data_IF_510936534518
#
_entry.id   IF_510936534518
#
_cell.length_a   1.000
_cell.length_b   1.000
_cell.length_c   1.000
_cell.angle_alpha   90.00
_cell.angle_beta   90.00
_cell.angle_gamma   90.00
#
_symmetry.space_group_name_H-M   'P 1'
#
loop_
_entity.id
_entity.type
_entity.pdbx_description
1 polymer ?
#
# COMPACT_ATOMS: atom_id res chain seq x y z
N UNK A 1 -3.15 -26.23 40.26
CA UNK A 1 -2.47 -25.38 38.87
C UNK A 1 -2.77 -23.81 38.93
N UNK A 2 -3.49 -23.36 39.55
CA UNK A 2 -3.72 -21.86 39.55
C UNK A 2 -2.67 -20.76 40.40
N UNK A 3 -2.04 -20.79 40.77
CA UNK A 3 -0.97 -20.34 41.95
C UNK A 3 0.59 -20.21 40.60
N UNK A 4 0.49 -21.13 40.07
CA UNK A 4 1.89 -21.26 39.07
C UNK A 4 1.55 -20.26 37.63
N UNK A 5 0.49 -19.70 37.33
CA UNK A 5 0.13 -18.90 36.53
C UNK A 5 -0.03 -17.64 37.15
N UNK A 6 -0.65 -16.95 37.95
CA UNK A 6 -0.98 -16.24 38.49
C UNK A 6 0.90 -15.27 38.85
N UNK A 7 1.83 -16.25 38.97
CA UNK A 7 3.44 -15.63 39.08
C UNK A 7 3.56 -15.70 37.94
N UNK A 8 3.09 -16.29 37.04
CA UNK A 8 3.66 -15.99 35.30
C UNK A 8 3.48 -14.34 34.93
N UNK A 9 1.76 -14.40 35.17
CA UNK A 9 1.54 -12.70 34.55
C UNK A 9 1.94 -11.58 35.75
N UNK A 10 2.00 -11.94 36.98
CA UNK A 10 2.71 -10.88 37.66
C UNK A 10 4.31 -10.69 37.47
N UNK A 11 5.41 -11.72 36.46
CA UNK A 11 6.66 -11.40 36.46
C UNK A 11 6.24 -10.67 34.74
N UNK A 12 5.82 -11.02 34.16
CA UNK A 12 5.25 -10.17 32.67
C UNK A 12 4.68 -8.92 33.18
N UNK A 13 3.75 -8.66 33.74
CA UNK A 13 2.99 -7.32 34.39
C UNK A 13 4.25 -6.33 34.92
N UNK A 14 5.09 -6.99 36.01
CA UNK A 14 6.44 -6.52 36.21
C UNK A 14 7.45 -6.25 35.51
N UNK A 15 7.86 -6.85 34.20
CA UNK A 15 8.66 -6.89 33.16
C UNK A 15 7.84 -5.56 32.27
N UNK A 16 6.97 -5.65 31.61
CA UNK A 16 6.10 -4.88 31.30
C UNK A 16 6.16 -3.00 32.33
N UNK A 17 6.11 -3.50 32.89
CA UNK A 17 6.33 -1.74 33.92
C UNK A 17 7.69 -1.45 34.12
N UNK A 18 8.63 -2.37 34.15
CA UNK A 18 9.93 -2.39 33.86
C UNK A 18 10.48 -1.08 33.21
N UNK A 19 9.80 -2.07 31.46
CA UNK A 19 10.63 -1.40 30.31
C UNK A 19 9.50 0.14 29.82
N UNK A 20 7.97 0.20 30.39
CA UNK A 20 7.27 1.62 30.70
C UNK A 20 8.33 2.85 31.65
N UNK A 21 8.77 2.47 32.76
CA UNK A 21 9.25 2.89 33.58
C UNK A 21 10.72 2.77 33.58
N UNK A 22 11.49 2.91 32.56
CA UNK A 22 12.70 2.67 32.23
C UNK A 22 13.13 4.32 31.57
N UNK A 23 13.98 5.01 32.17
CA UNK A 23 14.24 6.06 31.76
C UNK A 23 14.85 6.22 30.67
N UNK A 24 16.10 5.26 29.97
CA UNK A 24 16.15 4.97 28.61
C UNK A 24 14.89 5.14 27.57
N UNK A 25 13.42 5.33 27.87
CA UNK A 25 12.38 5.00 27.27
C UNK A 25 11.69 6.51 27.13
N UNK A 26 11.59 6.84 28.71
CA UNK A 26 11.59 8.91 28.76
C UNK A 26 12.28 9.45 27.57
N UNK A 27 13.16 9.18 27.11
CA UNK A 27 14.18 9.99 25.92
C UNK A 27 13.76 8.91 24.73
N UNK A 28 13.31 8.14 24.79
CA UNK A 28 12.97 7.78 22.70
C UNK A 28 11.61 8.84 22.39
N UNK A 29 11.88 8.87 21.42
CA UNK A 29 10.49 9.98 20.90
C UNK A 29 9.73 9.64 21.00
N UNK A 30 8.41 9.96 20.96
CA UNK A 30 7.07 9.32 20.90
C UNK A 30 6.36 8.98 19.66
N UNK A 31 6.14 7.99 19.35
CA UNK A 31 5.20 7.72 18.29
C UNK A 31 5.00 9.18 17.45
N UNK A 32 4.10 9.90 17.90
CA UNK A 32 4.24 11.23 17.09
C UNK A 32 5.23 12.08 16.90
N UNK A 33 5.99 11.77 17.87
CA UNK A 33 7.69 12.67 17.71
C UNK A 33 8.23 12.40 16.20
N UNK A 34 8.13 11.07 16.37
CA UNK A 34 8.82 10.28 15.20
C UNK A 34 8.16 10.34 13.90
N UNK A 35 6.63 10.20 14.23
CA UNK A 35 6.07 11.07 12.44
C UNK A 35 5.85 12.49 12.77
N UNK A 36 6.39 13.63 13.44
CA UNK A 36 6.51 14.73 13.22
C UNK A 36 8.02 14.78 12.82
N UNK A 37 9.03 14.20 13.03
CA UNK A 37 10.34 14.16 12.71
C UNK A 37 10.75 13.39 11.31
N UNK A 38 9.64 12.37 11.14
CA UNK A 38 9.53 11.77 9.68
C UNK A 38 8.70 12.54 8.60
N UNK A 39 8.14 13.20 9.21
CA UNK A 39 7.18 14.03 8.10
C UNK A 39 7.98 15.28 8.13
N UNK A 40 8.87 15.62 8.93
CA UNK A 40 9.75 17.25 8.89
C UNK A 40 11.14 16.88 8.05
N UNK A 41 11.57 15.65 7.75
CA UNK A 41 12.13 15.14 6.79
C UNK A 41 11.79 15.07 5.37
N UNK A 42 10.41 15.21 5.19
CA UNK A 42 9.61 15.22 3.69
C UNK A 42 9.81 16.60 3.72
N UNK A 43 10.14 17.64 4.36
CA UNK A 43 10.03 18.88 3.88
C UNK A 43 11.08 19.43 3.40
N UNK A 44 12.22 18.36 3.93
CA UNK A 44 13.78 19.14 3.70
C UNK A 44 14.98 18.07 3.51
N UNK A 45 14.53 17.43 2.91
CA UNK A 45 15.64 15.90 2.18
C UNK A 45 16.42 16.31 2.01
N UNK A 46 18.06 16.22 1.90
CA UNK A 46 19.02 16.32 0.97
C UNK A 46 20.07 15.07 0.71
N UNK A 47 19.09 14.11 1.44
CA UNK A 47 19.98 12.14 1.02
C UNK A 47 18.56 11.32 1.13
N UNK A 48 18.71 10.67 -0.07
CA UNK A 48 16.99 9.92 -0.33
C UNK A 48 17.11 8.72 0.81
N UNK A 49 18.52 8.64 1.78
CA UNK A 49 18.73 7.28 2.03
C UNK A 49 17.91 7.88 3.42
N UNK A 50 17.52 8.74 3.97
CA UNK A 50 17.10 9.25 5.19
C UNK A 50 15.34 8.81 4.55
N UNK A 51 15.26 9.79 3.21
CA UNK A 51 13.70 9.58 2.94
C UNK A 51 13.22 8.06 3.07
N UNK A 52 13.99 6.65 2.88
CA UNK A 52 13.70 5.29 3.08
C UNK A 52 13.78 4.81 4.39
N UNK A 53 14.64 5.54 5.25
CA UNK A 53 14.35 5.20 6.41
C UNK A 53 13.22 5.85 7.18
N UNK A 54 13.05 7.02 7.09
CA UNK A 54 11.65 7.25 7.75
C UNK A 54 10.37 6.69 6.95
N UNK A 55 10.40 6.63 5.63
CA UNK A 55 9.31 5.53 5.09
C UNK A 55 9.11 4.25 5.91
N UNK A 56 10.24 3.55 5.82
CA UNK A 56 10.23 2.23 6.64
C UNK A 56 9.26 2.18 8.13
N UNK A 57 10.05 3.62 8.96
CA UNK A 57 9.43 3.51 10.12
C UNK A 57 7.96 3.71 10.26
N UNK A 58 7.60 4.73 9.39
CA UNK A 58 6.04 4.88 8.86
C UNK A 58 5.57 3.63 8.55
N UNK A 59 6.00 2.72 7.55
CA UNK A 59 5.35 1.48 6.78
C UNK A 59 5.57 0.80 8.46
N UNK A 60 6.21 0.73 9.27
CA UNK A 60 5.82 -0.35 10.49
C UNK A 60 5.03 0.08 11.44
N UNK A 61 5.28 1.47 11.50
CA UNK A 61 4.31 1.99 12.64
C UNK A 61 2.73 1.95 12.07
N UNK A 62 2.37 2.28 10.73
CA UNK A 62 1.13 2.07 10.16
C UNK A 62 0.48 0.73 10.17
N UNK A 63 1.59 -0.41 10.14
CA UNK A 63 0.86 -1.86 10.19
C UNK A 63 0.42 -2.33 11.25
N UNK A 64 0.53 -1.39 12.50
CA UNK A 64 0.34 -2.28 13.68
C UNK A 64 -0.85 -1.20 14.46
N UNK A 65 -0.42 0.29 14.33
CA UNK A 65 -1.41 1.15 15.08
C UNK A 65 -2.36 1.61 14.44
N UNK A 66 -3.34 1.72 14.28
CA UNK A 66 -4.63 2.21 13.82
C UNK A 66 -4.48 4.11 13.88
N UNK A 67 -4.07 4.47 15.56
CA UNK A 67 -4.10 5.63 15.63
C UNK A 67 -2.82 6.38 14.78
N UNK A 68 -1.80 5.61 14.41
CA UNK A 68 -0.61 6.08 13.88
C UNK A 68 -1.18 6.45 12.33
N UNK A 69 -2.17 5.49 11.98
CA UNK A 69 -2.86 5.97 10.56
C UNK A 69 -3.75 6.91 10.59
N UNK A 70 -4.58 7.77 11.54
CA UNK A 70 -5.16 8.81 11.63
C UNK A 70 -4.61 10.02 12.05
N UNK A 71 -3.66 9.92 12.76
CA UNK A 71 -2.25 11.12 13.09
C UNK A 71 -1.70 11.49 11.72
N UNK A 72 -0.97 10.11 10.80
CA UNK A 72 -0.74 10.60 9.68
C UNK A 72 -1.83 11.34 8.76
N UNK A 73 -2.90 10.78 8.94
CA UNK A 73 -4.14 11.98 8.22
C UNK A 73 -4.08 12.76 8.16
N UNK A 74 -4.47 13.33 9.59
CA UNK A 74 -4.32 14.54 10.54
C UNK A 74 -3.39 15.55 10.19
N UNK A 75 -2.53 14.67 10.00
CA UNK A 75 -1.03 15.47 9.68
C UNK A 75 -0.51 16.41 8.31
N UNK A 76 -1.88 15.59 7.55
CA UNK A 76 -1.70 15.97 5.98
C UNK A 76 -0.75 15.28 5.39
N UNK A 77 -0.38 13.79 5.70
CA UNK A 77 0.54 12.99 5.11
C UNK A 77 -0.17 12.69 3.65
N UNK A 78 -1.49 12.66 3.39
CA UNK A 78 -2.16 12.05 2.27
C UNK A 78 -1.25 13.55 1.02
N UNK A 79 -1.52 14.56 1.84
CA UNK A 79 -0.91 15.49 0.58
C UNK A 79 0.74 15.53 0.01
N UNK A 80 1.57 15.05 1.43
CA UNK A 80 3.00 14.63 1.30
C UNK A 80 3.05 13.66 0.45
N UNK A 81 2.14 12.61 0.90
CA UNK A 81 2.78 11.07 -0.51
C UNK A 81 2.21 11.17 -1.58
N UNK A 82 1.19 12.43 -2.32
CA UNK A 82 1.37 12.38 -3.33
C UNK A 82 2.38 13.25 -4.04
N UNK A 83 3.01 14.63 -3.13
CA UNK A 83 3.83 15.16 -3.19
C UNK A 83 5.07 14.25 -4.10
N UNK A 84 5.33 13.40 -2.87
CA UNK A 84 6.72 12.78 -3.08
C UNK A 84 6.40 11.05 -4.28
N UNK A 85 4.90 10.75 -4.33
CA UNK A 85 4.98 9.87 -5.30
C UNK A 85 5.08 10.87 -6.91
N UNK A 86 4.49 12.05 -7.18
CA UNK A 86 4.46 12.29 -8.26
C UNK A 86 6.35 12.83 -8.34
N UNK A 87 6.87 13.36 -7.59
CA UNK A 87 8.25 13.72 -7.50
C UNK A 87 9.39 12.19 -8.30
N UNK A 88 8.95 10.96 -7.76
CA UNK A 88 9.60 9.66 -8.32
C UNK A 88 9.40 9.42 -9.83
N UNK A 89 11.04 9.72 -9.87
CA UNK A 89 11.69 8.58 -11.18
C UNK A 89 11.60 7.08 -10.82
N UNK A 90 12.27 6.25 -12.24
CA UNK A 90 11.85 4.90 -12.81
C UNK A 90 13.73 4.01 -11.85
N UNK A 91 14.62 4.92 -10.83
CA UNK A 91 15.71 4.40 -10.59
C UNK A 91 14.99 3.65 -9.34
N UNK A 92 16.30 2.92 -8.97
CA UNK A 92 15.79 1.91 -7.53
C UNK A 92 15.63 2.20 -6.32
N UNK A 93 16.45 3.62 -6.19
CA UNK A 93 16.16 4.00 -4.52
C UNK A 93 14.62 5.06 -4.84
N UNK A 94 14.19 5.02 -5.97
CA UNK A 94 12.65 5.97 -5.57
C UNK A 94 11.81 4.74 -5.59
N UNK A 95 11.94 3.66 -6.59
CA UNK A 95 11.11 2.68 -6.28
C UNK A 95 11.08 2.18 -4.86
N UNK A 96 12.01 2.23 -4.21
CA UNK A 96 11.97 2.46 -2.28
C UNK A 96 11.27 2.25 -2.10
N UNK A 97 11.19 4.06 -2.46
CA UNK A 97 10.34 4.99 -1.78
C UNK A 97 8.55 4.46 -2.22
N UNK A 98 8.91 4.34 -3.24
CA UNK A 98 7.36 4.26 -3.97
C UNK A 98 6.64 3.04 -3.21
N UNK A 99 7.35 2.22 -2.98
CA UNK A 99 7.08 0.89 -2.57
C UNK A 99 6.38 0.80 -0.74
N UNK A 100 7.40 1.37 -0.18
CA UNK A 100 7.16 1.68 0.70
C UNK A 100 5.72 2.41 1.19
N UNK A 101 5.20 3.53 0.22
CA UNK A 101 4.51 4.72 0.43
C UNK A 101 3.20 4.19 -0.18
N UNK A 102 3.26 3.26 -1.12
CA UNK A 102 2.07 2.13 -1.21
C UNK A 102 2.04 1.88 -0.26
N UNK A 103 2.56 0.82 0.33
CA UNK A 103 2.64 0.14 1.34
C UNK A 103 1.86 1.28 3.16
N UNK A 104 2.33 2.11 3.29
CA UNK A 104 1.44 3.04 4.24
C UNK A 104 0.36 3.55 3.76
N UNK A 105 0.10 3.97 2.69
CA UNK A 105 -1.58 3.88 2.36
C UNK A 105 -2.72 3.14 1.95
N UNK A 106 -1.67 1.70 1.68
CA UNK A 106 -2.32 0.39 1.68
C UNK A 106 -3.26 0.01 3.37
N UNK A 107 -1.91 0.45 4.14
CA UNK A 107 -2.11 0.44 6.30
C UNK A 107 -3.32 1.54 6.22
N UNK A 108 -3.50 2.62 5.83
CA UNK A 108 -4.14 3.58 6.08
C UNK A 108 -5.84 2.90 5.74
N UNK A 109 -5.22 2.56 4.21
CA UNK A 109 -6.86 1.93 3.80
C UNK A 109 -7.89 1.45 4.30
N UNK A 110 -6.98 0.22 5.39
CA UNK A 110 -7.60 -1.01 5.75
C UNK A 110 -8.39 0.00 7.44
N UNK A 111 -7.82 0.92 7.66
CA UNK A 111 -8.62 1.70 8.53
C UNK A 111 -9.60 2.71 8.20
N UNK A 112 -10.95 1.78 8.66
CA UNK A 112 -12.27 2.67 8.14
C UNK A 112 -12.61 4.04 8.77
N UNK A 113 -11.91 4.46 9.41
CA UNK A 113 -11.74 5.84 9.64
C UNK A 113 -11.12 7.15 9.21
N UNK A 114 -10.11 6.48 8.40
CA UNK A 114 -9.31 6.48 7.04
C UNK A 114 -9.35 6.97 5.13
N UNK A 115 -10.24 5.68 5.49
CA UNK A 115 -10.23 5.87 3.98
C UNK A 115 -11.11 6.93 3.48
N UNK A 116 -11.53 8.20 3.53
CA UNK A 116 -11.78 9.03 3.35
C UNK A 116 -11.08 9.81 2.92
N UNK A 117 -9.50 9.68 3.60
CA UNK A 117 -8.59 10.86 3.39
C UNK A 117 -7.98 10.37 1.65
N UNK A 118 -8.37 9.18 1.56
CA UNK A 118 -7.64 8.35 0.03
C UNK A 118 -8.62 8.58 -0.43
N UNK A 119 -9.45 8.40 -1.22
CA UNK A 119 -10.75 8.62 -2.07
C UNK A 119 -11.10 9.96 -2.22
N UNK A 120 -11.14 10.80 -1.42
CA UNK A 120 -10.91 12.10 -1.85
C UNK A 120 -10.04 13.37 -2.89
N UNK A 121 -8.63 12.45 -2.23
CA UNK A 121 -7.89 12.92 -2.56
C UNK A 121 -7.27 12.36 -4.48
N UNK A 122 -8.24 12.88 -5.85
CA UNK A 122 -7.82 11.98 -6.85
C UNK A 122 -6.62 12.32 -7.08
N UNK A 123 -5.96 13.10 -7.07
CA UNK A 123 -4.86 13.25 -7.21
C UNK A 123 -3.18 11.86 -7.07
N UNK A 124 -3.80 11.88 -5.74
CA UNK A 124 -3.24 10.50 -4.96
C UNK A 124 -3.47 9.11 -5.82
N UNK A 125 -4.80 9.20 -5.99
CA UNK A 125 -4.95 7.78 -6.85
C UNK A 125 -4.68 7.72 -8.59
N UNK A 126 -4.69 8.76 -8.77
CA UNK A 126 -4.26 8.93 -10.77
C UNK A 126 -2.57 8.62 -10.25
N UNK A 127 -1.59 9.37 -9.71
CA UNK A 127 -0.21 9.09 -9.03
C UNK A 127 -0.14 7.42 -8.89
N UNK A 128 -0.60 7.08 -7.93
CA UNK A 128 -0.37 5.64 -7.55
C UNK A 128 -0.34 4.93 -8.44
N UNK A 129 -1.46 4.60 -9.48
CA UNK A 129 -1.63 4.01 -10.77
C UNK A 129 -0.67 4.66 -11.46
N UNK A 130 -0.13 5.77 -11.59
CA UNK A 130 0.91 6.55 -12.77
C UNK A 130 2.10 5.24 -12.10
N UNK A 131 2.25 5.34 -10.80
CA UNK A 131 3.45 4.66 -10.28
C UNK A 131 3.88 3.24 -10.83
N UNK A 132 2.46 2.56 -10.35
CA UNK A 132 2.13 0.79 -10.59
C UNK A 132 2.28 1.02 -12.19
N UNK A 133 1.86 1.23 -13.31
CA UNK A 133 1.73 1.08 -14.70
C UNK A 133 3.69 1.43 -14.88
N UNK A 134 4.26 2.11 -14.12
CA UNK A 134 5.80 2.51 -14.73
C UNK A 134 6.22 1.41 -14.19
N UNK A 135 6.45 0.59 -13.09
CA UNK A 135 7.21 -0.24 -12.35
C UNK A 135 6.29 -1.78 -12.73
N UNK A 136 5.33 -2.02 -13.62
CA UNK A 136 4.33 -3.04 -13.84
C UNK A 136 5.53 -4.37 -14.61
N UNK A 137 6.38 -4.02 -15.45
CA UNK A 137 7.13 -4.92 -16.01
C UNK A 137 7.98 -5.77 -14.63
N UNK A 138 8.28 -5.46 -13.95
CA UNK A 138 9.20 -5.92 -12.68
C UNK A 138 8.61 -5.76 -11.39
N UNK A 139 7.67 -5.38 -10.64
CA UNK A 139 7.06 -5.31 -9.70
C UNK A 139 5.31 -5.19 -9.90
N UNK A 140 5.02 -6.14 -10.61
CA UNK A 140 3.85 -6.46 -10.82
C UNK A 140 2.52 -6.35 -9.38
N UNK A 141 3.38 -6.83 -8.13
CA UNK A 141 2.83 -6.67 -6.74
C UNK A 141 2.38 -5.66 -6.47
N UNK A 142 3.23 -4.21 -7.16
CA UNK A 142 3.07 -2.81 -6.71
C UNK A 142 1.43 -2.62 -7.06
N UNK A 143 1.30 -3.24 -8.35
CA UNK A 143 -0.13 -2.80 -8.72
C UNK A 143 -1.46 -3.34 -7.91
N UNK A 144 -0.83 -4.96 -7.44
CA UNK A 144 -1.91 -5.33 -6.54
C UNK A 144 -2.38 -4.48 -5.03
N UNK A 145 -1.23 -3.90 -4.53
CA UNK A 145 -1.38 -2.92 -3.71
C UNK A 145 -1.98 -1.59 -3.75
N UNK A 146 -1.98 -1.26 -4.96
CA UNK A 146 -2.49 0.09 -5.37
C UNK A 146 -3.78 -0.17 -5.89
N UNK A 147 -4.37 -1.40 -6.36
CA UNK A 147 -5.89 -1.99 -6.12
C UNK A 147 -6.39 -2.50 -5.20
N UNK A 148 -5.38 -2.68 -3.95
CA UNK A 148 -6.32 -2.80 -3.13
C UNK A 148 -6.23 -1.56 -2.18
N UNK A 149 -5.48 -1.06 -2.39
CA UNK A 149 -5.48 0.50 -1.06
C UNK A 149 -6.94 0.97 -2.34
N UNK A 150 -6.99 1.10 -3.52
CA UNK A 150 -8.51 1.45 -3.64
C UNK A 150 -10.12 0.88 -3.71
N UNK A 151 -10.07 -0.35 -3.48
CA UNK A 151 -10.82 -0.93 -3.29
C UNK A 151 -11.34 -1.02 -1.98
N UNK A 152 -10.42 -0.97 -0.71
CA UNK A 152 -10.36 -0.36 0.38
C UNK A 152 -11.00 0.96 0.54
N UNK A 153 -10.44 2.03 0.28
CA UNK A 153 -11.40 2.84 0.46
C UNK A 153 -12.38 3.45 -0.22
N UNK A 154 -13.00 2.66 -0.89
CA UNK A 154 -14.46 2.24 -1.41
C UNK A 154 -15.24 1.09 -0.94
N UNK A 155 -14.63 0.71 0.30
CA UNK A 155 -15.39 -0.72 0.94
C UNK A 155 -16.48 0.20 1.54
N UNK A 156 -17.92 -0.49 1.91
CA UNK A 156 -18.84 0.16 2.27
C UNK A 156 -19.02 1.54 2.21
N UNK A 157 -19.17 2.23 1.01
CA UNK A 157 -19.20 3.72 0.86
C UNK A 157 -19.85 3.99 -0.78
N UNK A 158 -21.09 3.76 -1.09
CA UNK A 158 -21.65 4.23 -2.38
C UNK A 158 -21.04 5.56 -2.84
N UNK A 159 -20.70 6.44 -2.34
CA UNK A 159 -20.55 7.81 -2.87
C UNK A 159 -19.04 7.61 -2.77
N UNK A 160 -18.03 6.97 -2.13
CA UNK A 160 -16.47 6.71 -2.65
C UNK A 160 -16.90 6.19 -3.95
N UNK A 161 -17.69 5.08 -4.22
CA UNK A 161 -17.23 4.43 -5.51
C UNK A 161 -17.50 5.12 -6.37
N UNK A 162 -18.83 5.90 -6.21
CA UNK A 162 -19.53 6.42 -7.25
C UNK A 162 -18.43 7.35 -7.71
N UNK A 163 -17.65 8.45 -6.51
CA UNK A 163 -16.84 9.19 -6.81
C UNK A 163 -15.62 9.09 -7.89
N UNK A 164 -14.95 7.66 -7.08
CA UNK A 164 -14.16 7.36 -8.52
C UNK A 164 -14.35 7.07 -9.92
N UNK A 165 -15.97 6.29 -9.57
CA UNK A 165 -16.27 5.70 -11.16
C UNK A 165 -16.34 6.87 -11.84
N UNK A 166 -16.91 7.50 -11.47
CA UNK A 166 -17.03 8.93 -12.56
C UNK A 166 -15.70 9.79 -12.40
N UNK A 167 -14.39 9.27 -12.00
CA UNK A 167 -13.27 9.54 -12.70
C UNK A 167 -12.69 8.37 -13.98
N UNK A 168 -12.76 9.55 -15.11
CA UNK A 168 -12.36 8.34 -16.28
C UNK A 168 -10.85 8.42 -16.07
N UNK A 169 -10.18 9.51 -15.90
CA UNK A 169 -8.64 8.96 -15.82
C UNK A 169 -8.52 7.97 -15.08
N UNK A 170 -9.06 7.26 -13.55
CA UNK A 170 -8.85 6.63 -12.92
C UNK A 170 -9.29 4.86 -13.86
N UNK A 171 -10.49 5.31 -14.50
CA UNK A 171 -11.06 4.12 -14.89
C UNK A 171 -10.28 3.58 -16.26
N UNK A 172 -9.66 4.94 -16.86
CA UNK A 172 -8.97 4.62 -18.51
C UNK A 172 -8.33 4.24 -17.92
N UNK A 173 -7.02 4.47 -16.79
CA UNK A 173 -5.80 3.84 -16.63
C UNK A 173 -6.26 1.98 -16.19
N UNK A 174 -7.25 2.08 -15.19
CA UNK A 174 -7.35 0.39 -14.87
C UNK A 174 -7.82 -0.06 -15.69
N UNK A 175 -8.15 0.22 -17.22
CA UNK A 175 -8.80 -0.55 -17.93
C UNK A 175 -6.79 -0.78 -19.28
N UNK A 176 -6.45 -0.05 -18.95
CA UNK A 176 -5.13 -0.21 -19.45
C UNK A 176 -4.15 -1.13 -18.83
N UNK A 177 -3.89 -1.38 -17.34
CA UNK A 177 -3.64 -1.83 -16.24
C UNK A 177 -4.20 -3.28 -16.50
N UNK A 178 -5.78 -3.94 -16.90
CA UNK A 178 -6.28 -5.06 -17.05
C UNK A 178 -5.76 -5.35 -18.80
N UNK A 179 -5.64 -4.53 -19.69
CA UNK A 179 -5.44 -5.09 -21.45
C UNK A 179 -3.54 -5.62 -20.69
N UNK A 180 -2.93 -4.95 -20.01
CA UNK A 180 -1.50 -5.26 -19.82
C UNK A 180 -1.56 -7.04 -19.08
N UNK A 181 -2.06 -6.98 -18.39
CA UNK A 181 -2.46 -7.90 -17.23
C UNK A 181 -3.06 -9.51 -18.03
N UNK A 182 -3.69 -8.91 -18.64
CA UNK A 182 -4.71 -10.18 -19.58
C UNK A 182 -3.44 -10.62 -20.93
N UNK A 183 -3.19 -9.67 -21.05
CA UNK A 183 -1.88 -9.98 -22.19
C UNK A 183 -0.74 -11.24 -21.79
N UNK A 184 -0.10 -10.43 -20.82
CA UNK A 184 0.82 -11.22 -19.86
C UNK A 184 0.77 -12.11 -19.61
N UNK A 185 -0.75 -12.28 -18.36
CA UNK A 185 -0.82 -13.82 -18.08
C UNK A 185 -1.46 -14.69 -19.28
N UNK A 186 -2.04 -14.50 -20.15
CA UNK A 186 -2.41 -14.81 -21.77
C UNK A 186 -0.74 -16.15 -21.89
N UNK A 187 0.30 -15.24 -22.07
CA UNK A 187 1.37 -15.27 -22.73
C UNK A 187 2.23 -16.45 -21.58
N UNK A 188 1.93 -15.91 -20.25
CA UNK A 188 3.06 -16.69 -19.33
C UNK A 188 2.13 -17.99 -18.87
N UNK A 189 1.03 -18.27 -19.39
CA UNK A 189 -0.15 -19.48 -18.94
C UNK A 189 0.19 -20.52 -20.59
N UNK A 190 0.41 -20.04 -21.45
CA UNK A 190 0.27 -20.46 -22.92
C UNK A 190 2.27 -21.23 -23.05
N UNK A 191 3.04 -20.52 -22.33
CA UNK A 191 4.56 -20.68 -22.08
C UNK A 191 4.32 -21.88 -21.17
N UNK A 192 3.77 -21.86 -20.00
CA UNK A 192 3.90 -23.38 -19.18
C UNK A 192 3.60 -24.49 -19.98
N UNK A 193 2.23 -24.66 -20.42
CA UNK A 193 1.66 -25.19 -21.04
C UNK A 193 2.78 -26.02 -22.37
N UNK A 194 3.80 -25.50 -23.12
CA UNK A 194 3.90 -26.09 -24.15
C UNK A 194 5.77 -26.61 -23.54
N UNK A 195 6.04 -25.66 -22.54
CA UNK A 195 7.48 -25.64 -22.16
C UNK A 195 7.88 -25.99 -20.54
N UNK A 196 8.21 -25.97 -19.84
CA UNK A 196 8.50 -25.87 -19.00
C UNK A 196 8.74 -24.41 -18.27
N UNK A 197 8.07 -24.08 -17.42
CA UNK A 197 8.75 -22.48 -17.07
C UNK A 197 9.67 -22.33 -16.39
N UNK A 198 9.95 -21.29 -16.58
CA UNK A 198 11.31 -20.88 -15.81
C UNK A 198 10.95 -20.62 -14.69
N UNK A 199 11.49 -21.05 -13.34
CA UNK A 199 11.18 -20.21 -12.08
C UNK A 199 11.01 -18.38 -11.90
N UNK A 200 11.60 -17.49 -12.66
CA UNK A 200 11.34 -16.28 -12.59
C UNK A 200 9.55 -16.14 -13.21
N UNK A 201 9.61 -16.74 -14.44
CA UNK A 201 8.58 -17.00 -14.99
C UNK A 201 7.20 -17.38 -13.94
N UNK A 202 7.47 -18.21 -13.10
CA UNK A 202 6.28 -18.71 -12.12
C UNK A 202 6.20 -17.64 -11.64
N UNK A 203 7.18 -17.08 -10.87
CA UNK A 203 6.90 -15.65 -9.25
C UNK A 203 6.55 -14.98 -10.18
N UNK A 204 6.28 -14.46 -11.62
CA UNK A 204 5.48 -13.85 -11.87
C UNK A 204 4.10 -13.53 -12.33
N UNK A 205 3.86 -15.25 -13.07
CA UNK A 205 2.71 -15.66 -12.69
C UNK A 205 1.71 -15.85 -11.89
N UNK A 206 2.76 -16.04 -10.28
CA UNK A 206 1.78 -16.03 -9.40
C UNK A 206 0.98 -14.36 -8.55
N UNK A 207 2.25 -12.95 -8.82
CA UNK A 207 1.95 -12.30 -8.80
C UNK A 207 0.97 -11.72 -9.55
N UNK A 208 0.64 -11.92 -10.95
CA UNK A 208 -0.32 -11.75 -11.63
C UNK A 208 -1.98 -12.40 -11.24
N UNK A 209 -1.02 -13.54 -11.07
CA UNK A 209 -2.55 -14.27 -10.11
C UNK A 209 -3.55 -13.22 -8.81
N UNK A 210 -2.28 -12.93 -7.99
CA UNK A 210 -2.19 -12.00 -7.12
C UNK A 210 -3.04 -10.85 -7.27
N UNK A 211 -2.55 -10.42 -8.16
CA UNK A 211 -3.41 -9.09 -9.06
C UNK A 211 -4.97 -9.14 -9.32
N UNK A 212 -5.20 -10.38 -10.16
CA UNK A 212 -6.02 -10.71 -10.50
C UNK A 212 -7.43 -10.74 -9.36
N UNK A 213 -7.12 -11.58 -8.09
CA UNK A 213 -8.12 -11.38 -7.38
C UNK A 213 -8.92 -9.98 -6.73
N UNK A 214 -8.11 -9.12 -7.33
CA UNK A 214 -8.45 -7.96 -6.67
C UNK A 214 -8.12 -6.49 -7.75
N UNK A 215 -7.98 -6.93 -8.99
CA UNK A 215 -8.23 -5.95 -10.21
C UNK A 215 -9.73 -6.25 -10.68
N UNK A 216 -9.88 -7.68 -11.26
CA UNK A 216 -11.10 -8.28 -11.56
C UNK A 216 -12.16 -7.44 -10.76
N UNK A 217 -12.42 -7.94 -9.45
CA UNK A 217 -13.21 -7.07 -8.38
C UNK A 217 -13.58 -5.59 -8.73
N UNK A 218 -12.31 -4.93 -8.36
CA UNK A 218 -12.53 -3.45 -8.55
C UNK A 218 -12.97 -2.96 -9.89
N UNK A 219 -12.70 -3.48 -11.06
CA UNK A 219 -13.33 -3.36 -12.78
C UNK A 219 -14.74 -3.05 -12.33
N UNK A 220 -15.02 -4.59 -11.89
CA UNK A 220 -16.80 -4.82 -11.91
C UNK A 220 -17.62 -3.87 -10.97
N UNK A 221 -16.71 -3.56 -9.81
CA UNK A 221 -17.14 -2.90 -8.71
C UNK A 221 -18.17 -0.99 -9.45
N UNK A 222 -16.82 -1.12 -10.72
CA UNK A 222 -16.17 0.24 -11.29
C UNK A 222 -17.68 0.11 -12.82
N UNK A 223 -18.32 -0.98 -12.67
CA UNK A 223 -19.37 -0.65 -13.91
C UNK A 223 -18.68 -1.36 -15.42
N UNK A 224 -17.38 -2.15 -14.98
CA UNK A 224 -16.62 -2.47 -16.60
C UNK A 224 -16.96 -4.31 -17.06
N UNK A 225 -17.84 -4.08 -17.39
CA UNK A 225 -18.18 -5.38 -18.50
C UNK A 225 -17.11 -6.14 -19.18
N UNK A 226 -16.26 -6.93 -18.20
CA UNK A 226 -14.97 -7.52 -18.85
C UNK A 226 -15.54 -8.51 -19.32
N UNK A 227 -15.55 -8.52 -20.77
CA UNK A 227 -15.78 -9.80 -21.87
C UNK A 227 -15.04 -10.79 -21.87
N UNK A 228 -15.27 -12.00 -21.21
CA UNK A 228 -14.75 -12.80 -21.26
C UNK A 228 -15.09 -13.45 -22.10
N UNK A 229 -13.83 -12.44 -23.56
CA UNK A 229 -13.25 -13.04 -24.71
C UNK A 229 -13.63 -14.82 -24.49
N UNK A 230 -14.17 -15.67 -24.88
CA UNK A 230 -14.43 -17.22 -24.90
C UNK A 230 -12.43 -17.47 -25.04
N UNK A 231 -12.35 -18.35 -24.84
CA UNK A 231 -10.78 -19.08 -25.37
C UNK A 231 -11.30 -20.16 -26.65
N UNK A 232 -10.48 -19.20 -27.97
CA UNK A 232 -10.54 -20.43 -28.59
C UNK A 232 -9.46 -21.11 -28.64
#
# INVERSE_FOLDING_TARGET
>A
MSRKVNSDLYQRLSGIRGRINDPANANQPTLSEKLQGGLDLFFHYTYLSEVILAMETLRKSSEVSWECCMDICNMGGIDQFTQLLSSCNRSEPHFDIVQRSIAVLCNISRCPQTRHFIWHNRSLIEVMLAQGEHFWVVHPDLMSAICTTIQNSCKNNGKSLMFLQNNTTVVQRLRIVYKKWKRERHFLVKLSSKSGLRNSNMVKLEKLNALETVLIPLLRDFGEDLIEEKPD
#
